data_IF_475262330598
#
_entry.id   IF_475262330598
#
_cell.length_a   1.000
_cell.length_b   1.000
_cell.length_c   1.000
_cell.angle_alpha   90.00
_cell.angle_beta   90.00
_cell.angle_gamma   90.00
#
_symmetry.space_group_name_H-M   'P 1'
#
loop_
_entity.id
_entity.type
_entity.pdbx_description
1 polymer ?
#
# COMPACT_ATOMS: atom_id res chain seq x y z
N UNK A 1 -40.17 23.49 -9.92
CA UNK A 1 -39.30 22.47 -10.15
C UNK A 1 -38.12 21.90 -8.95
N UNK A 2 -37.95 20.66 -9.36
CA UNK A 2 -37.65 19.86 -8.39
C UNK A 2 -35.68 19.92 -7.56
N UNK A 3 -35.70 20.33 -6.49
CA UNK A 3 -33.84 20.80 -6.18
C UNK A 3 -32.84 19.82 -6.56
N UNK A 4 -32.18 20.38 -6.77
CA UNK A 4 -30.66 20.32 -7.05
C UNK A 4 -30.07 19.87 -6.34
N UNK A 5 -30.09 18.10 -5.78
CA UNK A 5 -29.38 17.71 -4.97
C UNK A 5 -27.75 17.30 -5.32
N UNK A 6 -27.20 18.02 -4.95
CA UNK A 6 -25.66 18.66 -5.17
C UNK A 6 -25.51 16.85 -3.99
N UNK A 7 -25.24 16.18 -4.76
CA UNK A 7 -24.20 14.65 -3.96
C UNK A 7 -23.05 15.35 -3.88
N UNK A 8 -22.82 15.55 -2.99
CA UNK A 8 -21.02 15.52 -2.47
C UNK A 8 -20.21 14.72 -2.43
N UNK A 9 -19.66 14.32 -3.32
CA UNK A 9 -18.77 13.07 -2.87
C UNK A 9 -18.13 12.71 -2.05
N UNK A 10 -18.26 11.89 -1.00
CA UNK A 10 -17.13 11.90 0.27
C UNK A 10 -16.14 12.43 0.00
N UNK A 11 -15.67 13.71 0.64
CA UNK A 11 -14.27 13.85 0.64
C UNK A 11 -12.50 12.56 0.47
N UNK A 12 -12.84 12.70 -0.51
CA UNK A 12 -11.46 11.57 -0.81
C UNK A 12 -10.00 12.44 0.12
N UNK A 13 -10.06 11.04 0.83
CA UNK A 13 -8.67 11.80 1.44
C UNK A 13 -7.55 11.61 0.89
N UNK A 14 -7.26 13.02 0.40
CA UNK A 14 -6.26 13.38 -0.87
C UNK A 14 -5.30 14.44 0.17
N UNK A 15 -4.25 13.63 0.04
CA UNK A 15 -2.91 14.21 0.33
C UNK A 15 -2.63 16.08 -0.07
N UNK A 16 -1.86 16.99 0.72
CA UNK A 16 -1.81 18.05 0.12
C UNK A 16 -1.51 18.03 -1.36
N UNK A 17 -0.69 16.99 -1.72
CA UNK A 17 0.20 16.71 -3.19
C UNK A 17 -1.06 16.43 -4.26
N UNK A 18 -2.41 16.10 -3.87
CA UNK A 18 -3.41 15.51 -4.22
C UNK A 18 -3.40 13.71 -4.84
N UNK A 19 -2.52 13.16 -3.90
CA UNK A 19 -2.00 11.63 -4.09
C UNK A 19 -3.32 10.74 -2.52
N UNK A 20 -3.88 10.04 -3.11
CA UNK A 20 -4.56 9.18 -2.19
C UNK A 20 -4.11 8.91 -0.71
N UNK A 21 -4.76 9.29 -0.12
CA UNK A 21 -3.98 9.05 1.34
C UNK A 21 -3.65 7.35 1.55
N UNK A 22 -3.26 6.57 2.40
CA UNK A 22 -3.25 5.47 2.76
C UNK A 22 -3.09 5.76 4.44
N UNK A 23 -3.28 4.46 5.20
CA UNK A 23 -3.69 3.76 6.74
C UNK A 23 -2.14 4.25 7.15
N UNK A 24 -1.70 4.91 8.34
CA UNK A 24 -0.42 5.50 8.65
C UNK A 24 -0.09 3.91 9.45
N UNK A 25 -1.30 3.00 9.90
CA UNK A 25 -0.95 2.05 10.62
C UNK A 25 -0.02 0.99 9.46
N UNK A 26 0.35 0.04 10.04
CA UNK A 26 1.12 -0.82 9.61
C UNK A 26 0.35 -2.13 9.19
N UNK A 27 0.22 -3.06 8.28
CA UNK A 27 -0.44 -3.79 7.68
C UNK A 27 -0.36 -4.88 9.05
N UNK A 28 -1.89 -5.94 9.51
CA UNK A 28 -2.17 -6.45 10.10
C UNK A 28 -0.96 -8.28 10.36
N UNK A 29 -0.45 -8.59 11.12
CA UNK A 29 0.17 -9.85 11.17
C UNK A 29 -1.08 -10.79 10.71
N UNK A 30 -0.59 -11.98 10.02
CA UNK A 30 -1.57 -12.68 10.05
C UNK A 30 -0.95 -14.01 9.96
N UNK A 31 -0.75 -15.17 10.96
CA UNK A 31 0.11 -16.26 10.57
C UNK A 31 0.06 -17.11 9.81
N UNK A 32 -0.69 -17.46 8.76
CA UNK A 32 -1.38 -17.85 7.76
C UNK A 32 -1.00 -17.23 6.67
N UNK A 33 -0.56 -16.42 6.45
CA UNK A 33 0.07 -15.55 5.46
C UNK A 33 -0.14 -15.72 3.92
N UNK A 34 -1.63 -15.91 3.57
CA UNK A 34 -1.84 -16.62 2.28
C UNK A 34 -1.04 -16.03 1.17
N UNK A 35 -0.87 -15.19 1.47
CA UNK A 35 -0.16 -14.23 0.39
C UNK A 35 1.37 -14.02 0.67
N UNK A 36 1.62 -14.53 0.99
CA UNK A 36 3.32 -14.85 1.33
C UNK A 36 4.53 -15.01 0.23
N UNK A 37 3.56 -16.08 -0.59
CA UNK A 37 4.36 -16.49 -2.19
C UNK A 37 4.00 -15.10 -3.04
N UNK A 38 3.02 -14.62 -3.17
CA UNK A 38 3.14 -13.47 -4.55
C UNK A 38 3.84 -12.01 -3.72
N UNK A 39 3.87 -12.13 -2.45
CA UNK A 39 4.33 -11.05 -1.99
C UNK A 39 6.15 -10.89 -1.74
N UNK A 40 6.30 -12.32 -1.97
CA UNK A 40 8.14 -12.56 -2.00
C UNK A 40 8.44 -12.53 -3.60
N UNK A 41 7.29 -13.20 -4.42
CA UNK A 41 7.62 -12.66 -5.93
C UNK A 41 7.61 -11.48 -6.60
N UNK A 42 6.88 -10.33 -6.20
CA UNK A 42 6.96 -9.07 -6.07
C UNK A 42 8.43 -8.95 -5.96
N UNK A 43 8.79 -8.81 -4.07
CA UNK A 43 9.88 -8.29 -3.91
C UNK A 43 11.51 -8.50 -4.39
N UNK A 44 11.23 -10.16 -5.17
CA UNK A 44 12.50 -10.37 -6.16
C UNK A 44 12.43 -9.61 -7.49
N UNK A 45 11.34 -9.70 -7.92
CA UNK A 45 11.18 -8.67 -9.35
C UNK A 45 11.58 -7.44 -9.35
N UNK A 46 11.41 -6.72 -8.63
CA UNK A 46 11.72 -5.32 -8.24
C UNK A 46 13.34 -5.51 -7.54
N UNK A 47 14.12 -6.55 -7.18
CA UNK A 47 15.42 -6.23 -7.16
C UNK A 47 15.48 -5.94 -5.23
N UNK A 48 14.13 -6.22 -4.52
CA UNK A 48 13.89 -5.53 -2.87
C UNK A 48 14.34 -6.55 -2.03
N UNK A 49 14.55 -7.83 -2.20
CA UNK A 49 15.23 -8.45 -1.55
C UNK A 49 16.35 -7.94 -0.62
N UNK A 50 16.79 -8.24 0.91
CA UNK A 50 17.94 -8.09 1.40
C UNK A 50 19.18 -8.76 0.92
N UNK A 51 18.61 -10.55 0.38
CA UNK A 51 19.34 -11.60 0.36
C UNK A 51 19.85 -11.43 -1.50
N UNK A 52 19.36 -10.08 -2.23
CA UNK A 52 20.11 -10.19 -3.32
C UNK A 52 21.49 -9.34 -3.22
N UNK A 53 21.52 -8.35 -2.06
CA UNK A 53 22.90 -7.84 -2.10
C UNK A 53 23.72 -8.48 -1.23
N UNK A 54 24.91 -7.73 -1.69
CA UNK A 54 26.11 -8.84 -1.22
C UNK A 54 26.22 -8.91 0.05
N UNK A 55 26.54 -9.69 1.26
CA UNK A 55 26.69 -10.03 2.49
C UNK A 55 27.36 -9.07 2.89
N UNK A 56 27.16 -8.43 4.25
CA UNK A 56 27.60 -7.04 5.18
C UNK A 56 29.34 -7.83 5.39
N UNK A 57 30.06 -6.93 5.38
CA UNK A 57 31.71 -7.02 5.33
C UNK A 57 32.25 -6.52 6.54
N UNK A 58 32.69 -7.50 7.21
CA UNK A 58 33.08 -7.01 8.51
C UNK A 58 34.44 -7.02 8.95
#
# INVERSE_FOLDING_TARGET
MKMVTRFTPPSLKESPLGLATQSAHPARFSPDDKFSRQRVLLKKRFGLLPTQKPGPKY
#
